data_IF_501610176182
#
_entry.id   IF_501610176182
#
_cell.length_a   1.000
_cell.length_b   1.000
_cell.length_c   1.000
_cell.angle_alpha   90.00
_cell.angle_beta   90.00
_cell.angle_gamma   90.00
#
_symmetry.space_group_name_H-M   'P 1'
#
loop_
_entity.id
_entity.type
_entity.pdbx_description
1 polymer ?
#
# COMPACT_ATOMS: atom_id res chain seq x y z
N UNK A 1 -12.32 -12.37 37.75
CA UNK A 1 -11.28 -11.70 37.25
C UNK A 1 -10.92 -11.27 35.98
N UNK A 2 -10.37 -10.49 35.82
CA UNK A 2 -10.01 -9.93 34.32
C UNK A 2 -8.95 -10.23 33.64
N UNK A 3 -8.53 -11.67 33.73
CA UNK A 3 -7.93 -12.41 32.55
C UNK A 3 -9.29 -12.60 31.94
N UNK A 4 -10.24 -13.47 32.58
CA UNK A 4 -11.14 -14.15 31.87
C UNK A 4 -12.32 -13.72 30.60
N UNK A 5 -12.39 -11.83 31.79
CA UNK A 5 -13.44 -11.03 30.68
C UNK A 5 -13.05 -10.83 29.24
N UNK A 6 -11.22 -10.43 29.28
CA UNK A 6 -10.60 -10.51 28.33
C UNK A 6 -10.19 -11.72 27.21
N UNK A 7 -10.54 -12.87 27.84
CA UNK A 7 -10.65 -13.82 27.08
C UNK A 7 -11.76 -13.96 26.53
N UNK A 8 -13.13 -14.30 26.96
CA UNK A 8 -14.39 -14.10 26.60
C UNK A 8 -14.38 -12.83 25.33
N UNK A 9 -14.35 -11.28 25.69
CA UNK A 9 -13.95 -10.66 24.33
C UNK A 9 -13.43 -10.97 23.29
N UNK A 10 -12.40 -11.80 23.56
CA UNK A 10 -11.21 -12.06 22.68
C UNK A 10 -12.38 -12.88 21.76
N UNK A 11 -13.05 -14.20 22.16
CA UNK A 11 -13.93 -14.79 21.84
C UNK A 11 -14.88 -14.14 20.88
N UNK A 12 -14.86 -13.48 21.20
CA UNK A 12 -16.42 -12.61 20.77
C UNK A 12 -15.98 -12.08 19.21
N UNK A 13 -15.03 -10.82 19.47
CA UNK A 13 -13.98 -10.43 18.29
C UNK A 13 -13.57 -11.71 17.09
N UNK A 14 -13.45 -12.96 17.56
CA UNK A 14 -12.62 -13.70 16.63
C UNK A 14 -14.44 -14.67 16.18
N UNK A 15 -14.81 -14.48 16.35
CA UNK A 15 -16.53 -14.92 16.23
C UNK A 15 -16.93 -14.00 14.92
N UNK A 16 -16.77 -12.84 15.57
CA UNK A 16 -17.26 -11.87 14.56
C UNK A 16 -16.07 -11.47 13.05
N UNK A 17 -15.11 -11.54 13.12
CA UNK A 17 -14.06 -11.64 12.05
C UNK A 17 -14.19 -12.78 11.56
N UNK A 18 -14.50 -13.53 12.01
CA UNK A 18 -14.92 -15.40 10.51
C UNK A 18 -15.98 -15.59 10.27
N UNK A 19 -17.25 -14.45 10.83
CA UNK A 19 -18.51 -14.30 9.89
C UNK A 19 -17.80 -13.83 8.24
N UNK A 20 -18.72 -14.80 7.73
CA UNK A 20 -18.72 -14.43 6.01
C UNK A 20 -18.55 -13.21 5.24
N UNK A 21 -20.67 -12.76 5.79
CA UNK A 21 -21.31 -11.46 5.62
C UNK A 21 -21.26 -10.55 6.63
N UNK A 22 -20.08 -10.06 6.64
CA UNK A 22 -19.92 -8.89 7.42
C UNK A 22 -20.50 -7.12 6.49
N UNK A 23 -21.60 -6.45 7.27
CA UNK A 23 -21.51 -5.23 6.51
C UNK A 23 -20.77 -3.87 6.70
N UNK A 24 -19.58 -4.46 8.16
CA UNK A 24 -18.89 -3.36 8.02
C UNK A 24 -17.12 -4.04 8.65
N UNK A 25 -16.48 -4.74 7.72
CA UNK A 25 -15.25 -6.08 8.21
C UNK A 25 -14.17 -4.82 8.53
N UNK A 26 -14.48 -3.88 8.23
CA UNK A 26 -12.99 -2.84 8.47
C UNK A 26 -13.23 -2.13 9.82
N UNK A 27 -13.81 -1.93 10.14
CA UNK A 27 -14.35 -1.44 11.25
C UNK A 27 -13.99 -1.84 12.47
N UNK A 28 -14.25 -3.55 12.41
CA UNK A 28 -14.29 -4.73 13.55
C UNK A 28 -12.77 -4.99 13.44
N UNK A 29 -11.97 -4.89 12.60
CA UNK A 29 -11.39 -5.95 12.54
C UNK A 29 -10.40 -4.24 13.42
N UNK A 30 -10.07 -2.78 12.98
CA UNK A 30 -9.84 -1.99 13.47
C UNK A 30 -10.14 -2.19 15.22
N UNK A 31 -11.56 -1.80 15.43
CA UNK A 31 -11.84 -2.40 16.90
C UNK A 31 -10.85 -3.20 17.91
N UNK A 32 -10.71 -4.35 17.08
CA UNK A 32 -10.67 -5.90 17.40
C UNK A 32 -9.15 -5.08 17.93
N UNK A 33 -7.95 -4.59 16.68
CA UNK A 33 -6.75 -4.14 16.48
C UNK A 33 -6.43 -3.44 18.00
N UNK A 34 -7.38 -2.14 18.00
CA UNK A 34 -7.57 -1.41 18.79
C UNK A 34 -7.64 -1.29 20.59
N UNK A 35 -8.29 -3.08 20.54
CA UNK A 35 -8.47 -3.72 22.05
C UNK A 35 -6.88 -4.01 21.96
N UNK A 36 -6.83 -4.82 21.24
CA UNK A 36 -5.28 -5.85 21.68
C UNK A 36 -4.30 -4.11 21.93
N UNK A 37 -4.23 -3.27 21.54
CA UNK A 37 -3.90 -2.36 21.56
C UNK A 37 -3.42 -2.35 23.03
N UNK A 38 -4.91 -1.81 23.45
CA UNK A 38 -5.10 -1.81 24.67
C UNK A 38 -4.64 -2.63 25.71
N UNK A 39 -5.04 -3.56 25.77
CA UNK A 39 -4.01 -4.28 26.13
C UNK A 39 -2.88 -4.96 26.25
N UNK A 40 -1.73 -4.20 25.65
CA UNK A 40 -0.88 -4.41 25.15
C UNK A 40 0.01 -5.79 24.64
N UNK A 41 -0.85 -6.51 24.06
CA UNK A 41 -0.75 -7.35 23.67
C UNK A 41 -0.27 -7.52 22.16
N UNK A 42 0.94 -7.11 21.95
CA UNK A 42 1.46 -6.66 20.71
C UNK A 42 2.02 -8.10 20.16
N UNK A 43 1.89 -9.11 20.15
CA UNK A 43 2.14 -9.96 19.07
C UNK A 43 0.55 -10.44 18.96
N UNK A 44 -0.20 -10.32 19.82
CA UNK A 44 -1.28 -11.08 18.71
C UNK A 44 -1.75 -9.52 17.84
N UNK A 45 -1.78 -8.22 18.30
CA UNK A 45 -2.13 -7.47 17.32
C UNK A 45 -0.95 -7.94 15.67
N UNK A 46 0.27 -8.09 16.19
CA UNK A 46 1.09 -8.84 14.31
C UNK A 46 0.38 -9.60 14.09
N UNK A 47 -0.39 -10.43 14.95
CA UNK A 47 -0.88 -11.49 13.99
C UNK A 47 -2.72 -10.87 13.04
N UNK A 48 -3.09 -10.19 13.86
CA UNK A 48 -4.20 -10.01 13.08
C UNK A 48 -3.57 -8.71 11.84
N UNK A 49 -2.82 -8.23 12.26
CA UNK A 49 -2.38 -7.27 10.66
C UNK A 49 -1.98 -8.31 9.95
N UNK A 50 -1.59 -9.31 9.86
CA UNK A 50 -0.99 -10.27 9.08
C UNK A 50 -1.98 -11.02 8.70
N UNK A 51 -3.23 -11.57 9.34
CA UNK A 51 -4.34 -11.86 9.03
C UNK A 51 -5.20 -11.25 8.09
N UNK A 52 -5.29 -9.95 8.33
CA UNK A 52 -6.22 -8.97 7.41
C UNK A 52 -5.40 -8.50 6.19
N UNK A 53 -4.38 -8.37 6.08
CA UNK A 53 -3.20 -8.31 4.64
C UNK A 53 -3.44 -9.34 3.88
N UNK A 54 -3.69 -10.68 4.53
CA UNK A 54 -4.35 -11.78 3.13
C UNK A 54 -5.76 -11.50 3.19
N UNK A 55 -6.29 -10.89 3.53
CA UNK A 55 -8.12 -10.61 2.66
C UNK A 55 -8.38 -9.16 1.95
N UNK A 56 -7.32 -8.64 3.04
CA UNK A 56 -7.56 -7.58 2.05
C UNK A 56 -6.28 -6.77 1.36
N UNK A 57 -6.25 -6.04 0.67
CA UNK A 57 -5.47 -5.60 -0.59
C UNK A 57 -4.72 -3.66 -0.12
N UNK A 58 -5.82 -3.59 1.00
CA UNK A 58 -5.28 -2.35 1.11
C UNK A 58 -4.54 -1.44 1.45
N UNK A 59 -3.85 -0.31 0.88
CA UNK A 59 -2.53 0.16 1.22
C UNK A 59 -2.77 0.94 2.68
N UNK A 60 -4.14 1.58 3.48
CA UNK A 60 -4.22 1.54 4.55
C UNK A 60 -3.73 0.99 5.77
N UNK A 61 -4.07 -0.64 5.63
CA UNK A 61 -3.84 -1.23 6.55
C UNK A 61 -1.64 -1.44 6.19
N UNK A 62 -1.50 -1.55 4.93
CA UNK A 62 -0.08 -1.61 5.48
C UNK A 62 0.52 -0.34 6.31
N UNK A 63 -0.05 0.72 6.02
CA UNK A 63 0.27 1.91 6.58
C UNK A 63 0.29 2.10 8.48
N UNK A 64 -1.05 1.10 8.81
CA UNK A 64 -1.56 1.37 9.84
C UNK A 64 -0.63 0.35 10.67
N UNK A 65 0.24 -0.74 10.18
CA UNK A 65 1.03 -1.92 10.68
C UNK A 65 1.82 -1.32 10.56
N UNK A 66 2.73 -0.08 10.13
CA UNK A 66 4.06 0.55 10.10
C UNK A 66 4.21 1.37 11.44
N UNK A 67 3.08 2.34 11.36
CA UNK A 67 2.38 3.38 12.16
C UNK A 67 2.18 2.72 13.70
N UNK A 68 1.63 1.66 13.44
CA UNK A 68 1.89 0.61 14.95
C UNK A 68 3.00 0.20 15.25
N UNK A 69 3.78 -0.24 14.46
CA UNK A 69 5.34 -0.47 15.07
C UNK A 69 6.12 0.39 15.44
N UNK A 70 6.10 1.76 14.92
CA UNK A 70 6.66 3.06 14.73
C UNK A 70 5.97 3.65 16.36
N UNK A 71 4.72 3.39 16.96
CA UNK A 71 4.43 3.94 17.98
C UNK A 71 4.80 2.50 19.34
N UNK A 72 5.74 1.55 19.51
CA UNK A 72 6.08 0.50 20.01
C UNK A 72 8.02 0.70 19.58
N UNK A 73 8.58 2.13 19.19
CA UNK A 73 9.76 2.72 18.67
C UNK A 73 10.74 1.53 18.03
N UNK A 74 9.85 0.60 17.64
CA UNK A 74 10.04 -0.48 16.33
C UNK A 74 10.63 0.18 14.86
N UNK A 75 11.22 1.05 14.89
CA UNK A 75 11.21 1.78 13.93
C UNK A 75 12.07 0.93 12.61
N UNK A 76 12.88 -0.26 12.82
CA UNK A 76 13.06 -1.18 11.99
C UNK A 76 12.27 -2.12 11.14
N UNK A 77 11.15 -2.55 12.57
CA UNK A 77 10.03 -3.18 11.85
C UNK A 77 8.93 -2.67 10.80
N UNK A 78 9.02 -1.28 11.39
CA UNK A 78 8.05 -0.30 10.54
C UNK A 78 8.53 -0.56 9.24
N UNK A 79 10.27 0.01 8.94
CA UNK A 79 10.86 0.20 7.62
C UNK A 79 10.37 -0.81 7.07
N UNK A 80 10.76 -2.45 7.69
CA UNK A 80 10.22 -3.57 7.22
C UNK A 80 9.03 -3.60 6.05
N UNK A 81 8.34 -3.49 7.03
CA UNK A 81 6.63 -3.37 6.80
C UNK A 81 6.75 -2.35 5.64
N UNK A 82 7.08 -1.05 5.53
CA UNK A 82 7.30 -0.63 4.19
C UNK A 82 7.52 -0.94 2.89
N UNK A 83 8.62 -1.83 3.38
CA UNK A 83 9.48 -2.09 2.17
C UNK A 83 8.71 -3.35 1.80
N UNK A 84 8.14 -3.96 2.33
CA UNK A 84 7.22 -5.49 2.18
C UNK A 84 6.36 -4.83 1.29
N UNK A 85 5.26 -3.68 2.16
CA UNK A 85 4.87 -2.86 1.00
C UNK A 85 5.01 -2.10 -0.44
N UNK A 86 5.86 -1.58 -0.31
CA UNK A 86 6.91 -1.44 -1.71
C UNK A 86 6.54 -2.22 -3.12
N UNK A 87 7.47 -3.14 -2.45
CA UNK A 87 7.49 -4.60 -3.10
C UNK A 87 6.34 -5.49 -3.16
N UNK A 88 5.24 -5.26 -2.65
CA UNK A 88 3.82 -6.21 -2.89
C UNK A 88 3.32 -5.14 -4.05
N UNK A 89 3.27 -3.90 -4.05
CA UNK A 89 2.47 -2.69 -4.71
C UNK A 89 3.33 -2.43 -6.12
N UNK A 90 4.38 -2.58 -5.95
CA UNK A 90 5.43 -3.10 -7.77
C UNK A 90 5.14 -4.22 -8.36
N UNK A 91 5.09 -5.32 -7.38
CA UNK A 91 4.34 -6.47 -8.18
C UNK A 91 2.48 -6.38 -8.55
N UNK A 92 2.26 -5.81 -8.10
CA UNK A 92 0.79 -5.71 -8.79
C UNK A 92 0.31 -5.20 -9.84
N UNK A 93 1.87 -4.14 -10.10
CA UNK A 93 1.53 -3.46 -11.51
C UNK A 93 0.69 -1.68 -11.82
N UNK A 94 0.60 -1.81 -13.02
CA UNK A 94 -0.24 -0.65 -13.00
C UNK A 94 -2.06 -0.07 -12.12
N UNK A 95 -2.06 -1.33 -11.61
CA UNK A 95 -3.61 -1.20 -10.86
C UNK A 95 -3.07 -0.88 -9.18
N UNK A 96 -1.48 -1.01 -8.56
CA UNK A 96 -0.97 -0.54 -7.43
C UNK A 96 -0.55 0.54 -7.35
N UNK A 97 -0.47 1.08 -8.32
CA UNK A 97 0.31 2.44 -8.84
C UNK A 97 -0.24 3.87 -7.64
N UNK A 98 -1.70 4.14 -7.24
CA UNK A 98 -1.72 4.92 -6.78
C UNK A 98 -1.86 4.72 -5.26
N UNK A 99 -2.14 3.49 -4.92
CA UNK A 99 -1.90 2.61 -3.47
C UNK A 99 -0.30 3.12 -3.14
N UNK A 100 0.56 2.45 -3.82
CA UNK A 100 1.96 2.75 -3.87
C UNK A 100 2.66 4.12 -3.82
N UNK A 101 2.40 4.91 -4.00
CA UNK A 101 1.81 6.54 -4.58
C UNK A 101 2.02 6.87 -2.47
N UNK A 102 0.85 6.91 -2.70
CA UNK A 102 0.06 6.99 -0.96
C UNK A 102 1.16 6.46 0.11
N UNK A 103 1.09 4.74 -0.19
CA UNK A 103 2.44 4.41 0.25
C UNK A 103 3.89 4.72 1.14
N UNK A 104 4.26 5.49 -0.48
CA UNK A 104 6.00 6.20 -0.41
C UNK A 104 6.02 7.34 0.21
N UNK A 105 4.59 7.80 0.38
CA UNK A 105 4.41 9.41 0.52
C UNK A 105 4.01 9.25 2.25
N UNK A 106 3.47 8.19 3.09
CA UNK A 106 3.47 7.85 4.28
C UNK A 106 4.63 7.28 4.39
N UNK A 107 5.92 6.82 3.74
CA UNK A 107 6.50 6.18 4.56
C UNK A 107 7.69 7.33 4.39
N UNK A 108 7.77 7.82 3.73
CA UNK A 108 8.30 9.89 3.59
C UNK A 108 8.09 10.32 4.71
N UNK A 109 6.94 10.64 5.41
CA UNK A 109 6.44 11.43 6.36
C UNK A 109 7.08 10.34 7.70
N UNK A 110 7.08 9.16 7.96
CA UNK A 110 7.48 7.88 8.90
C UNK A 110 9.50 8.51 8.92
N UNK A 111 10.00 8.12 7.47
CA UNK A 111 11.12 8.91 7.87
C UNK A 111 11.57 10.02 8.10
N UNK A 112 10.95 10.90 7.84
CA UNK A 112 11.09 12.35 8.53
C UNK A 112 10.83 12.45 9.84
N UNK A 113 9.85 11.91 10.42
CA UNK A 113 9.70 11.73 11.69
C UNK A 113 10.61 10.89 12.55
N UNK A 114 10.78 9.59 11.99
CA UNK A 114 11.49 8.76 13.12
C UNK A 114 12.59 8.61 11.99
N UNK A 115 13.43 9.08 11.43
CA UNK A 115 14.60 8.20 9.95
C UNK A 115 15.71 9.56 10.39
N UNK A 116 16.77 9.87 9.60
CA UNK A 116 17.65 10.47 9.61
C UNK A 116 17.90 11.00 7.64
N UNK A 117 18.23 12.65 8.10
CA UNK A 117 18.51 12.80 6.12
C UNK A 117 18.27 11.88 5.26
N UNK A 118 19.38 11.09 5.33
CA UNK A 118 19.69 10.23 4.74
C UNK A 118 18.32 9.34 4.10
N UNK A 119 18.26 8.87 5.16
CA UNK A 119 16.74 7.37 4.65
C UNK A 119 15.73 8.58 4.28
N UNK A 120 15.26 9.50 4.74
CA UNK A 120 14.33 10.78 4.05
C UNK A 120 14.78 10.75 2.55
N UNK A 121 15.69 11.15 2.47
CA UNK A 121 16.47 11.41 1.43
C UNK A 121 16.25 9.65 -0.47
N UNK A 122 16.42 8.98 0.48
CA UNK A 122 16.30 7.83 -0.17
C UNK A 122 15.05 6.93 -0.71
N UNK A 123 13.58 7.43 0.75
CA UNK A 123 12.34 7.43 0.13
C UNK A 123 11.99 8.70 -0.91
N UNK A 124 13.03 10.10 -0.93
CA UNK A 124 12.42 10.63 -2.10
C UNK A 124 12.69 10.02 -3.10
N UNK A 125 13.68 9.19 -3.37
CA UNK A 125 14.32 9.26 -4.43
C UNK A 125 13.13 7.84 -4.99
N UNK A 126 12.24 7.22 -4.30
CA UNK A 126 11.06 6.50 -4.92
C UNK A 126 9.98 7.29 -5.19
N UNK A 127 9.75 8.27 -4.94
CA UNK A 127 8.61 9.05 -5.14
C UNK A 127 8.40 9.13 -7.00
N UNK A 128 6.80 9.02 -7.25
CA UNK A 128 6.33 8.39 -8.64
C UNK A 128 6.51 10.46 -8.78
N UNK A 129 7.11 10.55 -10.60
CA UNK A 129 6.49 11.77 -11.02
C UNK A 129 4.84 11.18 -11.36
N UNK A 130 4.09 12.76 -11.16
CA UNK A 130 2.95 12.67 -11.95
C UNK A 130 2.32 13.28 -13.27
N UNK A 131 2.34 12.58 -14.01
CA UNK A 131 2.29 13.11 -15.48
C UNK A 131 0.51 12.92 -16.38
N UNK A 132 0.69 13.78 -17.22
CA UNK A 132 -0.50 13.98 -17.92
C UNK A 132 -0.45 13.45 -18.75
N UNK A 133 -1.46 12.60 -19.08
CA UNK A 133 -1.58 12.04 -20.43
C UNK A 133 -3.07 11.32 -20.96
N UNK A 134 -2.95 11.38 -22.47
CA UNK A 134 -4.50 11.13 -22.90
C UNK A 134 -4.61 9.49 -23.29
N UNK A 135 -5.86 9.33 -23.36
CA UNK A 135 -5.96 7.87 -23.30
C UNK A 135 -7.19 7.70 -24.68
N UNK A 136 -6.97 6.61 -25.41
CA UNK A 136 -8.05 6.66 -26.38
C UNK A 136 -9.23 5.82 -26.00
N UNK A 137 -10.52 6.52 -25.56
CA UNK A 137 -11.36 5.75 -25.06
C UNK A 137 -12.75 5.54 -25.86
N UNK A 138 -12.11 3.68 -26.66
CA UNK A 138 -13.14 3.32 -27.45
C UNK A 138 -14.53 2.64 -26.78
N UNK A 139 -15.53 3.51 -27.66
CA UNK A 139 -16.94 2.89 -27.45
C UNK A 139 -17.97 3.32 -28.44
N UNK A 140 -19.24 3.33 -28.28
CA UNK A 140 -20.23 3.97 -28.92
C UNK A 140 -20.76 5.12 -27.79
N UNK A 141 -20.32 6.06 -28.51
CA UNK A 141 -20.56 7.42 -28.02
C UNK A 141 -22.39 8.14 -28.21
N UNK A 142 -22.47 8.68 -27.24
CA UNK A 142 -23.90 9.61 -27.55
C UNK A 142 -23.96 10.57 -28.90
N UNK A 143 -22.56 11.37 -29.25
CA UNK A 143 -22.16 12.00 -30.12
C UNK A 143 -22.15 11.30 -31.85
N UNK A 144 -22.17 9.62 -31.68
CA UNK A 144 -22.26 8.86 -32.94
C UNK A 144 -20.57 8.58 -32.90
N UNK A 145 -20.01 9.20 -32.27
CA UNK A 145 -18.49 8.78 -32.48
C UNK A 145 -17.53 7.14 -32.00
N UNK A 146 -16.82 6.24 -32.27
CA UNK A 146 -16.49 5.42 -31.58
C UNK A 146 -15.33 5.44 -30.67
N UNK A 147 -15.41 6.90 -30.74
CA UNK A 147 -13.42 6.92 -29.69
C UNK A 147 -13.62 8.40 -29.55
N UNK A 148 -13.26 8.50 -27.88
CA UNK A 148 -12.80 9.78 -27.81
C UNK A 148 -11.52 9.62 -26.90
N UNK A 149 -10.86 11.06 -27.29
CA UNK A 149 -9.65 11.55 -26.56
C UNK A 149 -9.79 11.61 -24.81
N UNK A 150 -9.53 10.99 -23.72
CA UNK A 150 -9.84 11.20 -22.37
C UNK A 150 -8.57 11.56 -21.95
N UNK A 151 -8.49 13.12 -20.98
CA UNK A 151 -7.19 13.48 -20.27
C UNK A 151 -7.17 12.68 -19.06
N UNK A 152 -5.93 11.99 -18.31
CA UNK A 152 -5.71 11.73 -17.30
C UNK A 152 -4.67 11.81 -16.53
N UNK A 153 -4.24 11.25 -15.39
CA UNK A 153 -3.07 11.60 -15.00
C UNK A 153 -2.51 9.94 -14.39
N UNK A 154 -1.25 10.11 -14.52
CA UNK A 154 -0.63 8.76 -14.85
C UNK A 154 0.68 8.81 -13.71
N UNK A 155 1.41 8.09 -12.99
CA UNK A 155 2.54 7.96 -11.79
C UNK A 155 3.60 7.43 -12.74
N UNK A 156 4.58 7.67 -12.82
CA UNK A 156 5.86 6.95 -13.25
C UNK A 156 7.05 6.72 -12.15
N UNK A 157 6.92 5.58 -11.95
CA UNK A 157 8.11 5.62 -10.89
C UNK A 157 9.29 5.66 -11.41
N UNK A 158 10.68 6.30 -10.41
CA UNK A 158 11.81 5.96 -11.29
C UNK A 158 12.13 4.77 -11.52
N UNK A 159 11.87 3.32 -11.05
CA UNK A 159 12.27 2.32 -11.58
C UNK A 159 11.71 1.82 -13.12
N UNK A 160 10.63 2.99 -13.45
CA UNK A 160 9.76 2.22 -14.49
C UNK A 160 10.41 2.53 -15.64
N UNK A 161 10.79 4.51 -15.16
CA UNK A 161 11.09 5.18 -16.33
C UNK A 161 12.79 4.62 -16.88
N UNK A 162 13.39 4.47 -15.75
CA UNK A 162 14.57 3.43 -16.41
C UNK A 162 14.44 2.14 -17.06
N UNK A 163 13.44 1.50 -16.87
CA UNK A 163 13.24 0.29 -17.76
C UNK A 163 12.75 0.58 -19.39
N UNK A 164 11.52 1.50 -19.12
CA UNK A 164 11.34 1.74 -20.45
C UNK A 164 12.37 2.84 -21.43
N UNK A 165 13.14 3.47 -20.89
CA UNK A 165 14.15 3.58 -21.57
C UNK A 165 15.11 2.95 -22.00
N UNK A 166 15.50 2.12 -21.40
CA UNK A 166 16.60 0.91 -21.89
C UNK A 166 15.72 0.17 -22.45
N UNK A 167 14.85 -0.31 -22.75
CA UNK A 167 14.20 -1.24 -23.77
C UNK A 167 14.18 -0.25 -24.88
N UNK A 168 13.87 1.25 -25.39
CA UNK A 168 13.59 2.44 -25.90
C UNK A 168 15.25 2.17 -27.03
N UNK A 169 16.57 2.23 -25.91
CA UNK A 169 17.42 1.94 -26.31
C UNK A 169 18.00 0.88 -27.09
N UNK A 170 17.37 -0.41 -26.71
CA UNK A 170 17.58 -2.03 -27.44
C UNK A 170 17.20 -1.95 -28.25
N UNK A 171 15.87 -1.30 -28.19
CA UNK A 171 14.87 -1.53 -29.85
C UNK A 171 15.75 -0.30 -30.76
N UNK A 172 15.78 0.40 -30.59
CA UNK A 172 17.20 1.39 -31.67
C UNK A 172 18.30 0.40 -31.84
N UNK A 173 19.38 0.04 -31.10
CA UNK A 173 20.58 -0.54 -31.82
C UNK A 173 19.98 -1.73 -32.44
N UNK A 174 18.89 -2.77 -32.46
CA UNK A 174 18.66 -3.41 -33.27
C UNK A 174 18.22 -3.04 -34.88
N UNK A 175 17.29 -1.90 -34.64
CA UNK A 175 17.01 -0.97 -35.99
C UNK A 175 18.36 -0.60 -36.82
N UNK A 176 19.44 -0.66 -36.03
CA UNK A 176 20.72 0.19 -36.94
C UNK A 176 21.54 -0.76 -37.19
N UNK A 177 21.39 -2.31 -36.83
CA UNK A 177 22.06 -3.66 -37.51
C UNK A 177 21.63 -3.93 -38.84
N UNK A 178 20.92 -3.29 -39.42
CA UNK A 178 20.29 -3.55 -40.95
C UNK A 178 20.51 -2.90 -41.51
#
# INVERSE_FOLDING_TARGET
>A
GSLQELERARAIFEMAVNQETLDMPEMLWKAFIDFEIKNKAHSRVRALYDRLLKRTKHVRVWISRAQFEASLNEVKAARSVFEKADKYFKAEGDSGKEERVMLVESWLDFETNYGSNKTVEEVRKRLPRRVKNQRLVKGEFEDGSDSYYEEYYDYIFPDEDKKQNTFKLLEMARKWKK
#
